data_IF_847966787346
#
_entry.id   IF_847966787346
#
_cell.length_a   1.000
_cell.length_b   1.000
_cell.length_c   1.000
_cell.angle_alpha   90.00
_cell.angle_beta   90.00
_cell.angle_gamma   90.00
#
_symmetry.space_group_name_H-M   'P 1'
#
loop_
_entity.id
_entity.type
_entity.pdbx_description
1 polymer ?
#
# COMPACT_ATOMS: atom_id res chain seq x y z
N UNK A 1 -8.69 20.72 -2.77
CA UNK A 1 -8.89 21.03 -1.33
C UNK A 1 -10.03 19.53 -0.93
N UNK A 2 -10.23 18.58 -2.07
CA UNK A 2 -11.23 17.87 -1.67
C UNK A 2 -11.83 16.14 -1.56
N UNK A 3 -10.26 15.59 -1.41
CA UNK A 3 -10.45 14.24 -1.21
C UNK A 3 -10.07 13.39 0.22
N UNK A 4 -8.78 14.42 0.41
CA UNK A 4 -8.07 13.71 1.49
C UNK A 4 -8.88 13.92 2.68
N UNK A 5 -9.58 14.72 2.33
CA UNK A 5 -10.55 15.24 3.88
C UNK A 5 -12.02 14.41 3.66
N UNK A 6 -12.07 14.11 2.63
CA UNK A 6 -13.23 13.14 2.24
C UNK A 6 -13.20 11.44 2.51
N UNK A 7 -11.81 11.38 2.48
CA UNK A 7 -11.38 9.71 3.43
C UNK A 7 -11.03 9.66 4.63
N UNK A 8 -10.50 10.99 5.23
CA UNK A 8 -10.69 11.04 6.69
C UNK A 8 -11.68 10.69 7.16
N UNK A 9 -12.98 11.70 6.74
CA UNK A 9 -14.06 11.42 7.25
C UNK A 9 -14.67 10.11 7.52
N UNK A 10 -14.65 9.39 6.17
CA UNK A 10 -15.09 8.35 5.72
C UNK A 10 -14.44 7.07 7.06
N UNK A 11 -13.50 7.23 7.24
CA UNK A 11 -12.76 6.10 8.16
C UNK A 11 -13.35 6.39 9.48
N UNK A 12 -13.33 7.70 9.89
CA UNK A 12 -14.56 8.24 10.81
C UNK A 12 -15.79 7.30 11.20
N UNK A 13 -16.80 7.63 9.83
CA UNK A 13 -17.86 7.06 10.05
C UNK A 13 -17.99 5.68 10.40
N UNK A 14 -16.84 4.74 9.43
CA UNK A 14 -16.73 3.35 9.53
C UNK A 14 -16.56 3.01 11.06
N UNK A 15 -15.72 3.54 11.54
CA UNK A 15 -14.84 3.28 12.79
C UNK A 15 -16.58 3.34 13.79
N UNK A 16 -16.73 4.55 13.74
CA UNK A 16 -17.99 4.91 14.55
C UNK A 16 -19.50 3.92 14.13
N UNK A 17 -19.76 3.08 13.16
CA UNK A 17 -20.46 2.27 12.59
C UNK A 17 -20.01 0.73 13.00
N UNK A 18 -19.01 0.19 13.07
CA UNK A 18 -18.13 -1.00 13.70
C UNK A 18 -17.62 -0.87 14.92
N UNK A 19 -17.88 0.09 15.43
CA UNK A 19 -17.19 0.39 16.97
C UNK A 19 -15.84 -0.42 16.69
N UNK A 20 -14.71 0.01 15.82
CA UNK A 20 -13.39 0.05 16.25
C UNK A 20 -12.69 1.28 16.16
N UNK A 21 -11.54 1.32 16.53
CA UNK A 21 -10.64 2.15 16.89
C UNK A 21 -10.11 2.78 15.42
N UNK A 22 -9.50 3.65 15.18
CA UNK A 22 -10.18 4.56 13.71
C UNK A 22 -8.09 3.78 13.07
N UNK A 23 -7.32 3.65 14.20
CA UNK A 23 -5.87 2.88 13.22
C UNK A 23 -6.19 1.93 12.76
N UNK A 24 -7.34 0.90 13.57
CA UNK A 24 -7.31 -0.52 13.29
C UNK A 24 -8.22 -0.48 12.04
N UNK A 25 -9.05 0.63 11.73
CA UNK A 25 -10.29 0.42 10.63
C UNK A 25 -9.31 0.90 9.64
N UNK A 26 -7.77 1.49 9.08
CA UNK A 26 -7.13 2.65 8.83
C UNK A 26 -5.92 0.96 7.99
N UNK A 27 -6.04 0.57 9.33
CA UNK A 27 -5.00 -0.71 8.95
C UNK A 27 -5.74 -1.87 8.30
N UNK A 28 -6.82 -1.86 8.52
CA UNK A 28 -7.74 -3.05 7.67
C UNK A 28 -7.95 -2.30 6.15
N UNK A 29 -8.21 -1.32 6.20
CA UNK A 29 -8.91 -0.86 4.55
C UNK A 29 -7.27 -0.73 3.71
N UNK A 30 -6.15 -0.70 4.25
CA UNK A 30 -4.93 -0.44 3.64
C UNK A 30 -4.73 -1.81 3.23
N UNK A 31 -4.97 -2.91 4.57
CA UNK A 31 -4.44 -4.42 4.20
C UNK A 31 -3.30 -4.50 4.43
N UNK A 32 -3.02 -3.81 6.13
CA UNK A 32 -1.68 -3.77 6.07
C UNK A 32 -1.21 -4.68 6.71
N UNK A 33 -0.19 -5.75 6.64
CA UNK A 33 0.19 -6.89 6.86
C UNK A 33 0.41 -6.93 8.38
N UNK A 34 0.14 -8.53 8.83
CA UNK A 34 0.41 -8.68 10.58
C UNK A 34 -0.80 -8.02 11.22
N UNK A 35 -1.72 -7.14 10.93
CA UNK A 35 -2.63 -6.81 11.82
C UNK A 35 -3.65 -7.54 12.88
N UNK A 36 -3.59 -7.08 13.70
CA UNK A 36 -4.42 -8.55 14.88
C UNK A 36 -5.66 -7.96 14.62
N UNK A 37 -6.45 -8.20 13.56
CA UNK A 37 -7.96 -8.33 13.68
C UNK A 37 -8.27 -9.31 12.80
N UNK A 38 -9.52 -9.95 13.47
CA UNK A 38 -10.47 -11.28 13.42
C UNK A 38 -11.01 -10.76 12.23
N UNK A 39 -11.19 -11.92 11.50
CA UNK A 39 -12.18 -11.77 10.48
C UNK A 39 -13.81 -11.44 10.72
N UNK A 40 -14.03 -11.30 11.01
CA UNK A 40 -15.62 -10.67 11.54
C UNK A 40 -15.10 -8.98 11.53
N UNK A 41 -14.11 -8.71 12.42
CA UNK A 41 -14.16 -7.30 12.29
C UNK A 41 -13.19 -6.92 10.71
N UNK A 42 -12.38 -7.30 10.43
CA UNK A 42 -12.54 -6.97 8.47
C UNK A 42 -13.83 -7.16 7.88
N UNK A 43 -14.83 -8.20 7.71
CA UNK A 43 -15.51 -8.62 6.96
C UNK A 43 -16.88 -6.76 7.85
N UNK A 44 -17.10 -6.55 8.71
CA UNK A 44 -17.53 -5.57 9.27
C UNK A 44 -17.15 -4.35 8.80
N UNK A 45 -15.55 -3.89 8.29
CA UNK A 45 -15.07 -3.03 8.00
C UNK A 45 -15.42 -2.71 6.37
N UNK A 46 -15.31 -3.86 5.52
CA UNK A 46 -15.41 -3.78 4.14
C UNK A 46 -16.69 -3.71 3.68
N UNK A 47 -17.59 -4.13 4.71
CA UNK A 47 -19.65 -4.47 4.60
C UNK A 47 -19.81 -2.93 3.86
N UNK A 48 -19.43 -1.92 6.08
CA UNK A 48 -19.54 -0.98 6.10
C UNK A 48 -18.82 0.24 4.67
N UNK A 49 -17.76 0.20 4.84
CA UNK A 49 -17.22 0.65 3.27
C UNK A 49 -17.46 0.74 2.41
N UNK A 50 -18.56 -0.47 1.72
CA UNK A 50 -19.36 -0.28 0.65
C UNK A 50 -20.64 0.32 0.66
N UNK A 51 -21.09 0.62 2.03
CA UNK A 51 -22.48 0.95 2.18
C UNK A 51 -22.39 2.29 2.29
N UNK A 52 -21.24 3.01 2.74
CA UNK A 52 -20.59 4.17 2.43
C UNK A 52 -20.54 4.89 1.26
N UNK A 53 -20.34 3.77 0.19
CA UNK A 53 -19.59 4.25 -1.07
C UNK A 53 -18.12 4.56 -0.94
N UNK A 54 -17.55 3.84 -0.05
CA UNK A 54 -15.95 4.05 -0.44
C UNK A 54 -15.49 3.43 -1.79
N UNK A 55 -14.74 4.42 -2.56
CA UNK A 55 -14.10 3.92 -3.62
C UNK A 55 -13.21 3.20 -3.46
N UNK A 56 -13.28 1.58 -3.71
CA UNK A 56 -12.30 0.65 -3.87
C UNK A 56 -11.26 0.67 -4.59
N UNK A 57 -11.28 1.25 -5.96
CA UNK A 57 -10.35 1.44 -7.04
C UNK A 57 -9.27 2.15 -5.99
N UNK A 58 -9.95 3.90 -6.38
CA UNK A 58 -9.38 4.71 -5.51
C UNK A 58 -8.08 4.14 -4.49
N UNK A 59 -8.84 3.49 -3.66
CA UNK A 59 -8.07 2.70 -2.52
C UNK A 59 -7.01 1.75 -3.09
N UNK A 60 -7.30 0.88 -4.04
CA UNK A 60 -6.03 -0.10 -4.28
C UNK A 60 -5.30 0.57 -4.88
N UNK A 61 -5.77 1.83 -5.66
CA UNK A 61 -4.72 2.86 -6.67
C UNK A 61 -3.36 3.31 -5.17
N UNK A 62 -4.14 3.59 -4.69
CA UNK A 62 -3.47 4.38 -3.30
C UNK A 62 -2.71 3.62 -2.61
N UNK A 63 -3.12 1.96 -2.34
CA UNK A 63 -2.17 1.05 -2.06
C UNK A 63 -0.55 0.60 -3.11
N UNK A 64 -1.03 0.44 -4.16
CA UNK A 64 0.15 0.73 -5.22
C UNK A 64 0.94 1.71 -5.12
N UNK A 65 0.92 3.07 -5.05
CA UNK A 65 1.43 4.02 -4.72
C UNK A 65 2.64 3.70 -3.56
N UNK A 66 1.70 3.53 -2.49
CA UNK A 66 2.32 3.50 -1.02
C UNK A 66 3.42 2.38 -1.36
N UNK A 67 2.99 1.23 -1.76
CA UNK A 67 4.11 0.58 -2.00
C UNK A 67 5.67 0.91 -2.94
N UNK A 68 5.15 1.45 -3.99
CA UNK A 68 6.26 2.70 -4.83
C UNK A 68 7.26 3.15 -4.22
N UNK A 69 6.52 4.13 -3.33
CA UNK A 69 7.06 4.96 -2.48
C UNK A 69 8.26 3.92 -1.63
N UNK A 70 7.56 3.08 -0.76
CA UNK A 70 8.35 2.22 0.14
C UNK A 70 9.29 1.73 -0.56
N UNK A 71 9.60 0.91 -1.69
CA UNK A 71 10.37 0.47 -2.66
C UNK A 71 11.34 1.48 -2.62
N UNK A 72 11.19 2.78 -3.26
CA UNK A 72 12.26 3.65 -3.48
C UNK A 72 13.01 4.19 -2.48
N UNK A 73 12.24 4.40 -1.37
CA UNK A 73 13.08 4.45 0.01
C UNK A 73 13.89 3.85 0.76
N UNK A 74 13.64 2.22 0.32
CA UNK A 74 14.37 1.51 0.62
C UNK A 74 15.45 1.19 -0.18
N UNK A 75 15.45 1.62 -1.51
CA UNK A 75 16.71 1.52 -2.46
C UNK A 75 17.89 3.20 -1.93
N UNK A 76 16.76 4.10 -2.15
CA UNK A 76 17.91 5.00 -1.33
C UNK A 76 18.42 4.87 -0.07
N UNK A 77 17.74 4.75 0.65
CA UNK A 77 18.01 4.10 1.89
C UNK A 77 19.40 3.53 1.83
N UNK A 78 19.61 2.26 1.05
CA UNK A 78 20.57 1.33 0.66
C UNK A 78 21.47 2.53 -0.23
N UNK A 79 21.60 2.87 -1.03
CA UNK A 79 22.71 4.02 -1.17
C UNK A 79 22.85 4.66 -0.63
N UNK A 80 22.25 5.49 0.26
CA UNK A 80 22.73 6.72 1.28
C UNK A 80 23.54 5.87 2.70
N UNK A 81 23.52 4.15 2.82
CA UNK A 81 24.26 4.04 3.04
C UNK A 81 25.49 3.35 2.78
N UNK A 82 25.88 3.61 1.78
CA UNK A 82 27.02 3.37 0.54
C UNK A 82 27.41 4.37 -0.11
N UNK A 83 27.99 5.43 0.80
CA UNK A 83 28.53 6.73 0.34
C UNK A 83 29.92 7.01 -0.47
N UNK A 84 30.57 5.61 -0.38
CA UNK A 84 31.90 5.58 -1.11
C UNK A 84 31.46 4.84 -2.90
N UNK A 85 30.01 4.44 -2.86
CA UNK A 85 29.82 4.71 -4.56
C UNK A 85 30.11 4.89 -5.71
N UNK A 86 30.10 4.95 -6.86
CA UNK A 86 30.24 5.87 -8.03
C UNK A 86 29.25 5.75 -8.50
N UNK A 87 28.86 6.91 -9.83
CA UNK A 87 27.19 7.04 -10.24
C UNK A 87 26.98 5.51 -10.65
N UNK A 88 28.15 4.89 -12.23
CA UNK A 88 28.14 3.79 -11.86
C UNK A 88 27.60 2.77 -11.16
N UNK A 89 27.92 2.81 -10.19
CA UNK A 89 27.42 1.42 -9.33
C UNK A 89 26.21 1.72 -8.79
N UNK A 90 25.69 2.90 -8.31
CA UNK A 90 24.05 3.04 -7.69
C UNK A 90 23.37 2.80 -9.33
N UNK A 91 23.47 3.44 -10.70
CA UNK A 91 23.03 2.80 -11.58
C UNK A 91 22.82 1.29 -11.88
N UNK A 92 23.54 0.46 -11.74
CA UNK A 92 23.48 -0.69 -11.66
C UNK A 92 22.71 -1.48 -10.49
N UNK A 93 22.92 -0.68 -9.31
CA UNK A 93 22.44 -1.35 -8.41
C UNK A 93 20.38 -1.33 -8.62
N UNK A 94 20.19 0.57 -8.83
CA UNK A 94 19.25 0.37 -9.45
C UNK A 94 18.39 0.29 -10.72
N UNK A 95 18.99 -0.53 -11.61
CA UNK A 95 18.57 -1.71 -12.59
C UNK A 95 18.62 -2.75 -12.14
N UNK A 96 19.68 -3.27 -11.35
CA UNK A 96 19.37 -4.71 -11.18
C UNK A 96 17.81 -4.83 -9.82
N UNK A 97 17.95 -4.15 -9.13
CA UNK A 97 16.49 -3.83 -8.68
C UNK A 97 15.51 -3.89 -9.24
N UNK A 98 15.50 -2.96 -10.29
CA UNK A 98 14.26 -2.59 -11.28
C UNK A 98 14.22 -4.00 -11.93
N UNK A 99 15.22 -4.97 -12.31
CA UNK A 99 15.07 -6.68 -13.06
C UNK A 99 14.62 -7.66 -12.44
N UNK A 100 14.88 -7.46 -11.01
CA UNK A 100 14.52 -8.41 -9.63
C UNK A 100 12.88 -8.33 -9.51
N UNK A 101 12.11 -7.07 -9.39
CA UNK A 101 10.74 -6.59 -9.31
C UNK A 101 10.26 -6.94 -10.59
N UNK A 102 10.29 -6.89 -12.17
CA UNK A 102 10.20 -7.52 -13.38
C UNK A 102 10.24 -9.23 -13.23
N UNK A 103 11.28 -9.59 -12.55
CA UNK A 103 11.20 -10.71 -13.06
C UNK A 103 10.08 -11.82 -11.64
N UNK A 104 9.97 -11.05 -10.54
CA UNK A 104 8.85 -11.37 -9.53
C UNK A 104 7.53 -11.07 -10.36
N UNK A 105 7.52 -9.85 -10.88
CA UNK A 105 5.87 -9.74 -11.42
C UNK A 105 5.70 -10.62 -12.85
N UNK A 106 6.54 -10.83 -13.74
CA UNK A 106 6.62 -11.82 -14.25
C UNK A 106 5.80 -13.54 -14.26
N UNK A 107 6.67 -13.70 -12.86
CA UNK A 107 6.62 -15.35 -12.09
C UNK A 107 5.03 -15.08 -11.16
N UNK A 108 4.53 -13.95 -10.74
CA UNK A 108 3.22 -13.73 -10.40
C UNK A 108 2.11 -13.75 -11.29
N UNK A 109 2.22 -13.07 -12.43
CA UNK A 109 1.27 -12.46 -13.16
C UNK A 109 2.06 -13.21 -14.82
N UNK A 110 2.12 -14.27 -15.03
CA UNK A 110 2.36 -15.42 -16.04
C UNK A 110 1.86 -14.88 -17.47
N UNK A 111 0.46 -14.56 -17.50
CA UNK A 111 -0.55 -14.25 -18.65
C UNK A 111 -1.52 -12.83 -18.03
N UNK A 112 -1.02 -12.11 -17.62
CA UNK A 112 -1.37 -10.97 -17.53
C UNK A 112 -1.07 -10.01 -18.30
N UNK A 113 0.21 -10.29 -19.19
CA UNK A 113 0.39 -9.36 -20.38
C UNK A 113 0.83 -9.99 -21.46
N UNK A 114 0.06 -10.81 -22.00
CA UNK A 114 -0.02 -11.56 -22.97
C UNK A 114 -1.15 -10.78 -24.00
#
# INVERSE_FOLDING_TARGET
MGTSRRIAGMIERIASEVNLDRSLVKDILLETPHIEATREQRDAVFSTARKLGLDFEALRIGKRLTARCEALEEVLKYIENHPEWSREEILDYIRHSAELMKRVQRRALPDFFK
#
